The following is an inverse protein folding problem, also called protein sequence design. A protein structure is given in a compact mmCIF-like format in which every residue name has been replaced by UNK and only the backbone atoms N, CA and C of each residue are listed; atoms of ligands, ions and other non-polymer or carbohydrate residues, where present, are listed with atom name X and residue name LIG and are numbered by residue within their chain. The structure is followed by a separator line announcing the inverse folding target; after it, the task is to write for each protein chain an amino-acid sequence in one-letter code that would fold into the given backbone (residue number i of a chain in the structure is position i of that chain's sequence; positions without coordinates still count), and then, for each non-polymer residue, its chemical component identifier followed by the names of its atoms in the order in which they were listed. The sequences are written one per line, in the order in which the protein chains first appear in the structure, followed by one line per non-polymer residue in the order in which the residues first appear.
data_IF_817301501670
#
_entry.id   IF_817301501670
#
_cell.length_a   1.000
_cell.length_b   1.000
_cell.length_c   1.000
_cell.angle_alpha   90.00
_cell.angle_beta   90.00
_cell.angle_gamma   90.00
#
_symmetry.space_group_name_H-M   'P 1'
#
loop_
_entity.id
_entity.type
_entity.pdbx_description
1 polymer ?
#
# COMPACT_ATOMS: atom_id res chain seq x y z
N UNK A 1 -19.90 10.03 0.59
CA UNK A 1 -19.65 9.70 -0.90
C UNK A 1 -19.96 8.48 -1.37
N UNK A 2 -20.58 8.42 -2.88
CA UNK A 2 -20.64 6.94 -3.46
C UNK A 2 -19.93 6.69 -3.57
N UNK A 3 -19.43 5.24 -3.55
CA UNK A 3 -18.54 4.25 -3.63
C UNK A 3 -17.64 4.53 -4.93
N UNK A 4 -18.73 4.88 -6.18
CA UNK A 4 -18.37 4.66 -7.34
C UNK A 4 -17.14 6.02 -7.55
N UNK A 5 -17.79 7.32 -6.86
CA UNK A 5 -17.04 8.33 -6.97
C UNK A 5 -15.95 8.94 -6.06
N UNK A 6 -16.06 8.01 -5.11
CA UNK A 6 -14.20 7.62 -4.30
C UNK A 6 -13.42 7.03 -5.20
N UNK A 7 -13.41 6.22 -6.21
CA UNK A 7 -12.76 5.24 -7.07
C UNK A 7 -12.25 6.01 -7.86
N UNK A 8 -13.08 7.05 -8.46
CA UNK A 8 -12.76 8.02 -9.87
C UNK A 8 -11.69 8.94 -8.78
N UNK A 9 -12.07 9.58 -8.05
CA UNK A 9 -11.17 10.60 -7.08
C UNK A 9 -9.65 9.48 -6.52
N UNK A 10 -10.02 8.72 -6.33
CA UNK A 10 -8.57 8.03 -6.24
C UNK A 10 -7.77 7.99 -7.36
N UNK A 11 -8.32 6.91 -8.41
CA UNK A 11 -7.31 7.32 -9.85
C UNK A 11 -6.81 8.93 -10.20
N UNK A 12 -8.03 9.78 -10.07
CA UNK A 12 -7.07 10.78 -10.55
C UNK A 12 -5.94 11.43 -9.60
N UNK A 13 -6.06 11.17 -8.24
CA UNK A 13 -5.30 11.73 -7.58
C UNK A 13 -3.70 10.99 -7.56
N UNK A 14 -3.91 9.56 -7.65
CA UNK A 14 -2.50 8.54 -8.50
C UNK A 14 -1.89 8.97 -9.65
N UNK A 15 -2.55 9.06 -10.57
CA UNK A 15 -2.23 10.08 -12.00
C UNK A 15 -1.81 11.01 -11.68
N UNK A 16 -2.41 12.25 -10.73
CA UNK A 16 -1.38 13.31 -10.60
C UNK A 16 -0.10 12.92 -10.00
N UNK A 17 -0.26 12.47 -8.79
CA UNK A 17 1.22 11.98 -8.46
C UNK A 17 1.74 11.20 -9.22
N UNK A 18 1.66 10.13 -10.11
CA UNK A 18 2.36 9.54 -11.10
C UNK A 18 3.09 10.51 -11.88
N UNK A 19 2.50 11.51 -12.42
CA UNK A 19 2.97 12.28 -13.20
C UNK A 19 4.19 13.34 -12.40
N UNK A 20 3.18 13.83 -10.97
CA UNK A 20 4.07 14.59 -10.10
C UNK A 20 5.87 13.87 -9.92
N UNK A 21 5.51 12.32 -9.96
CA UNK A 21 6.91 11.92 -9.29
C UNK A 21 7.54 11.73 -10.80
N UNK A 22 6.91 11.24 -12.24
CA UNK A 22 7.84 11.30 -13.18
C UNK A 22 8.40 12.63 -13.57
N UNK A 23 7.81 13.78 -13.59
CA UNK A 23 8.39 15.28 -13.29
C UNK A 23 9.41 15.43 -12.54
N UNK A 24 9.32 15.25 -11.51
CA UNK A 24 10.74 15.44 -10.41
C UNK A 24 11.85 14.50 -10.95
N UNK A 25 11.47 13.40 -11.38
CA UNK A 25 12.40 12.18 -12.20
C UNK A 25 13.16 12.99 -13.37
N UNK A 26 12.64 13.99 -14.17
CA UNK A 26 13.22 13.96 -15.24
C UNK A 26 13.65 15.33 -14.90
N UNK A 27 13.32 16.29 -13.89
CA UNK A 27 14.12 17.41 -13.52
C UNK A 27 15.38 16.82 -12.68
N UNK A 28 15.29 15.24 -12.44
CA UNK A 28 16.69 14.98 -11.07
C UNK A 28 16.41 15.60 -9.53
N UNK A 29 15.27 16.01 -9.80
CA UNK A 29 15.02 16.06 -8.55
C UNK A 29 13.96 15.46 -7.33
N UNK A 30 14.61 14.18 -7.60
CA UNK A 30 13.30 12.80 -7.04
C UNK A 30 13.27 13.34 -5.47
N UNK A 31 14.50 14.03 -4.81
CA UNK A 31 14.43 13.96 -3.56
C UNK A 31 13.69 14.72 -2.84
N UNK A 32 13.16 15.58 -3.48
CA UNK A 32 11.65 16.32 -2.94
C UNK A 32 10.28 15.21 -2.68
N UNK A 33 10.42 14.37 -3.35
CA UNK A 33 9.38 13.12 -3.11
C UNK A 33 9.66 12.77 -1.56
N UNK A 34 10.68 12.49 -0.57
CA UNK A 34 10.60 12.37 0.62
C UNK A 34 10.18 13.56 1.46
N UNK A 35 9.94 14.84 1.12
CA UNK A 35 9.27 15.86 1.98
C UNK A 35 7.73 15.36 1.57
N UNK A 36 6.64 14.57 0.36
CA UNK A 36 5.73 14.16 0.23
C UNK A 36 5.39 13.36 1.05
N UNK A 37 6.53 12.30 1.07
CA UNK A 37 6.41 11.09 2.02
C UNK A 37 6.60 11.44 3.36
N UNK A 38 7.20 12.18 3.92
CA UNK A 38 7.38 12.64 5.28
C UNK A 38 6.19 13.18 5.71
N UNK A 39 5.22 14.38 4.66
CA UNK A 39 4.05 14.06 5.20
C UNK A 39 2.59 13.52 5.06
N UNK A 40 2.89 12.27 3.94
CA UNK A 40 2.54 11.49 4.35
C UNK A 40 2.58 10.25 5.51
N UNK A 41 3.78 9.97 6.09
CA UNK A 41 4.15 9.43 7.45
C UNK A 41 3.26 10.02 8.51
N UNK A 42 3.37 11.61 8.48
CA UNK A 42 2.75 12.56 9.82
C UNK A 42 1.14 12.24 9.50
N UNK A 43 0.87 11.88 8.25
CA UNK A 43 -0.69 12.04 7.73
C UNK A 43 -1.28 10.79 8.01
N UNK A 44 -0.18 9.55 8.16
CA UNK A 44 -0.59 8.12 8.36
C UNK A 44 -1.17 7.88 10.13
N UNK A 45 -0.74 9.08 11.13
CA UNK A 45 -1.16 8.84 12.46
C UNK A 45 -2.53 9.00 12.09
N UNK A 46 -3.20 10.14 11.71
CA UNK A 46 -4.60 10.52 11.53
C UNK A 46 -4.88 9.54 10.46
N UNK A 47 -4.97 9.15 9.25
CA UNK A 47 -5.74 8.51 8.36
C UNK A 47 -5.40 7.46 7.88
N UNK A 48 -4.38 6.92 8.81
CA UNK A 48 -4.18 5.50 8.13
C UNK A 48 -2.74 5.46 6.84
N UNK A 49 -2.68 4.36 6.42
CA UNK A 49 -1.73 4.08 5.15
C UNK A 49 -2.48 4.74 4.27
N UNK A 50 -3.04 5.84 4.06
CA UNK A 50 -3.46 6.23 3.04
C UNK A 50 -2.74 6.91 1.63
N UNK A 51 -1.10 7.18 1.77
CA UNK A 51 0.04 7.63 1.00
C UNK A 51 0.14 6.20 0.51
N UNK A 52 0.20 5.09 0.63
CA UNK A 52 0.63 3.81 -0.02
C UNK A 52 -0.64 3.65 -0.90
N UNK A 53 -1.99 3.93 -0.50
CA UNK A 53 -3.20 3.93 -1.70
C UNK A 53 -3.51 4.71 -2.63
N UNK A 54 -3.71 6.11 -2.42
CA UNK A 54 -3.24 6.99 -2.92
C UNK A 54 -2.31 7.93 -3.40
N UNK A 55 -0.98 7.98 -3.24
CA UNK A 55 -0.14 8.69 -3.80
C UNK A 55 1.09 8.18 -4.11
N UNK A 56 1.57 6.43 -3.50
CA UNK A 56 2.56 6.45 -4.06
C UNK A 56 2.59 5.79 -5.67
N UNK A 57 3.54 6.32 -5.82
CA UNK A 57 3.88 5.73 -7.45
C UNK A 57 4.09 4.09 -7.89
N UNK A 58 4.13 3.46 -6.73
CA UNK A 58 4.44 1.98 -6.71
C UNK A 58 3.16 1.46 -6.81
N UNK A 59 2.04 1.49 -6.36
CA UNK A 59 0.65 1.65 -6.25
C UNK A 59 -0.33 1.48 -7.37
N UNK A 60 0.26 2.40 -8.58
CA UNK A 60 -0.42 3.18 -9.32
C UNK A 60 0.05 2.73 -10.50
N UNK A 61 1.23 2.21 -10.87
CA UNK A 61 2.19 1.33 -11.69
C UNK A 61 1.93 -0.25 -11.51
N UNK A 62 1.49 -0.94 -10.19
CA UNK A 62 0.37 -2.14 -10.03
C UNK A 62 -0.18 -2.55 -11.24
N UNK A 63 -1.07 -1.31 -10.70
CA UNK A 63 -3.04 -1.71 -11.64
C UNK A 63 -2.79 -1.68 -12.99
N UNK A 64 -1.97 -1.63 -13.77
CA UNK A 64 -1.83 -2.19 -14.85
C UNK A 64 -1.70 -3.38 -14.95
N UNK A 65 -0.88 -4.03 -14.05
CA UNK A 65 0.28 -5.85 -13.67
C UNK A 65 -1.37 -5.94 -13.37
N UNK A 66 -2.06 -6.05 -12.43
CA UNK A 66 -3.27 -6.15 -11.80
C UNK A 66 -4.26 -6.88 -13.02
N UNK A 67 -4.51 -5.78 -13.29
CA UNK A 67 -5.68 -5.52 -14.49
C UNK A 67 -5.23 -6.70 -15.62
N UNK A 68 -3.83 -6.93 -16.29
CA UNK A 68 -3.53 -7.72 -16.97
C UNK A 68 -3.59 -8.79 -16.65
N UNK A 69 -2.63 -9.48 -15.39
CA UNK A 69 -3.15 -10.69 -14.45
C UNK A 69 -4.61 -11.15 -14.54
N UNK A 70 -5.32 -10.50 -13.98
CA UNK A 70 -6.90 -10.70 -13.96
C UNK A 70 -7.68 -10.78 -15.57
N UNK A 71 -7.18 -10.37 -16.68
CA UNK A 71 -7.46 -10.56 -17.86
C UNK A 71 -6.98 -11.71 -18.74
N UNK A 72 -5.97 -12.10 -18.41
CA UNK A 72 -5.43 -13.72 -18.47
C UNK A 72 -5.55 -14.38 -17.87
N UNK A 73 -6.17 -14.34 -16.51
CA UNK A 73 -6.30 -15.18 -15.82
C UNK A 73 -5.41 -16.30 -15.17
N UNK A 74 -3.91 -15.17 -14.94
CA UNK A 74 -2.72 -15.67 -14.76
C UNK A 74 -3.04 -15.31 -12.75
N UNK A 75 -2.18 -16.42 -12.00
CA UNK A 75 -1.98 -16.55 -10.97
C UNK A 75 -0.36 -16.18 -10.82
N UNK A 76 -0.24 -14.98 -9.63
CA UNK A 76 1.22 -14.86 -9.17
C UNK A 76 1.56 -15.73 -8.29
N UNK A 77 2.36 -16.09 -7.59
CA UNK A 77 3.24 -16.55 -6.90
C UNK A 77 2.49 -16.32 -5.49
N UNK A 78 2.30 -16.72 -4.82
CA UNK A 78 2.03 -16.28 -3.14
C UNK A 78 3.44 -16.17 -2.40
N UNK A 79 2.83 -14.76 -1.52
CA UNK A 79 4.23 -14.58 -0.34
C UNK A 79 4.77 -16.21 0.42
N UNK A 80 6.16 -16.72 0.33
CA UNK A 80 6.30 -17.90 1.15
C UNK A 80 6.39 -17.60 2.32
N UNK A 81 5.62 -18.23 2.74
CA UNK A 81 5.62 -18.61 4.22
C UNK A 81 7.16 -18.02 5.31
N UNK A 82 8.40 -18.40 4.72
CA UNK A 82 9.55 -18.04 5.41
C UNK A 82 9.63 -16.53 5.53
N UNK A 83 9.15 -15.84 4.46
CA UNK A 83 9.01 -14.20 4.29
C UNK A 83 7.88 -13.88 5.51
N UNK A 84 7.20 -14.90 5.64
CA UNK A 84 6.17 -13.77 6.58
C UNK A 84 6.54 -13.51 8.58
N UNK A 85 7.88 -13.27 8.32
CA UNK A 85 8.21 -13.46 9.35
C UNK A 85 8.87 -11.69 9.91
N UNK A 86 8.30 -10.58 11.09
CA UNK A 86 8.37 -9.72 11.52
C UNK A 86 9.82 -9.27 11.27
N UNK A 87 10.89 -10.39 11.58
CA UNK A 87 12.82 -9.86 11.46
C UNK A 87 12.65 -9.90 10.29
N UNK A 88 12.33 -10.57 9.23
CA UNK A 88 12.77 -9.97 7.68
C UNK A 88 12.12 -8.85 7.55
N UNK A 89 10.96 -8.40 7.85
CA UNK A 89 10.53 -7.06 7.01
C UNK A 89 11.77 -5.56 7.81
N UNK A 90 11.83 -6.17 9.15
CA UNK A 90 13.03 -5.39 9.75
C UNK A 90 14.02 -5.12 9.22
N UNK A 91 14.53 -6.61 8.92
CA UNK A 91 15.93 -6.67 8.39
C UNK A 91 15.82 -6.05 7.07
N UNK A 92 14.86 -5.97 6.42
CA UNK A 92 15.38 -4.91 5.00
C UNK A 92 14.83 -3.53 4.93
N UNK A 93 14.02 -3.26 6.10
CA UNK A 93 14.28 -1.95 6.88
C UNK A 93 15.47 -0.95 6.71
N UNK A 94 16.47 -2.13 7.75
CA UNK A 94 17.96 -1.28 8.09
C UNK A 94 18.25 -1.57 7.28
N UNK A 95 18.29 -2.47 6.39
CA UNK A 95 19.25 -2.51 5.15
C UNK A 95 18.70 -1.44 4.13
N UNK A 96 18.08 -0.74 4.10
CA UNK A 96 18.05 0.15 3.59
C UNK A 96 18.01 0.98 3.65
N UNK A 97 18.27 1.99 5.02
CA UNK A 97 18.13 2.97 5.72
C UNK A 97 20.09 3.05 5.38
N UNK A 98 20.68 1.85 5.84
CA UNK A 98 22.23 1.42 5.83
C UNK A 98 22.41 1.93 4.49
N UNK A 99 22.21 1.54 3.64
CA UNK A 99 22.17 2.37 2.01
C UNK A 99 21.73 3.00 1.85
N UNK A 100 20.38 3.95 2.56
CA UNK A 100 20.72 5.45 2.24
C UNK A 100 21.32 6.17 3.05
N UNK A 101 22.13 6.04 3.81
CA UNK A 101 23.41 6.79 4.72
C UNK A 101 24.52 6.39 3.94
N UNK A 102 24.97 5.57 3.49
CA UNK A 102 26.08 4.98 2.69
C UNK A 102 26.22 5.71 1.21
N UNK A 103 24.82 5.71 0.79
CA UNK A 103 24.50 6.28 -0.77
C UNK A 103 24.98 8.06 -0.20
N UNK A 104 24.66 8.47 0.63
CA UNK A 104 24.90 9.59 1.35
C UNK A 104 26.21 9.94 1.34
N UNK A 105 27.00 9.42 2.19
CA UNK A 105 27.95 9.42 2.80
C UNK A 105 29.22 9.03 1.72
N UNK A 106 29.13 8.63 1.03
CA UNK A 106 29.64 8.07 -0.57
C UNK A 106 29.93 9.11 -1.31
N UNK A 107 28.80 10.04 -1.41
CA UNK A 107 28.31 11.03 -2.85
C UNK A 107 27.66 10.53 -3.73
N UNK A 108 27.21 9.21 -3.71
CA UNK A 108 27.08 8.02 -4.98
C UNK A 108 25.98 9.04 -5.86
N UNK A 109 26.14 8.96 -6.84
CA UNK A 109 24.47 10.01 -7.75
C UNK A 109 23.78 8.97 -8.37
N UNK A 110 23.32 8.10 -7.24
CA UNK A 110 22.23 7.37 -7.55
C UNK A 110 21.16 7.77 -7.07
N UNK A 111 19.83 7.52 -8.01
CA UNK A 111 18.61 8.09 -7.23
C UNK A 111 17.69 6.61 -6.93
N UNK A 112 18.10 6.56 -5.62
CA UNK A 112 17.76 5.08 -4.96
C UNK A 112 16.29 4.40 -4.50
N UNK A 113 15.51 5.64 -4.70
CA UNK A 113 14.32 5.75 -5.26
C UNK A 113 13.61 5.05 -6.24
N UNK A 114 14.08 5.57 -7.68
CA UNK A 114 13.78 4.93 -8.72
C UNK A 114 14.26 3.22 -8.77
N UNK A 115 15.57 3.38 -8.50
CA UNK A 115 15.91 1.49 -8.29
C UNK A 115 14.38 0.86 -7.66
N UNK A 116 14.54 1.34 -6.12
CA UNK A 116 13.44 0.52 -5.52
C UNK A 116 12.17 0.44 -6.50
N UNK A 117 11.90 1.22 -7.24
CA UNK A 117 10.27 1.56 -8.28
C UNK A 117 10.94 0.75 -8.96
N UNK A 118 11.50 0.71 -9.78
CA UNK A 118 12.01 -0.21 -11.08
C UNK A 118 11.83 -1.93 -10.24
N UNK A 119 12.45 -2.16 -9.25
CA UNK A 119 12.47 -3.45 -8.39
C UNK A 119 11.24 -3.91 -8.16
N UNK A 120 10.30 -2.63 -7.04
CA UNK A 120 9.10 -3.29 -6.98
C UNK A 120 7.98 -4.13 -8.18
N UNK A 121 8.28 -3.42 -9.35
CA UNK A 121 7.92 -3.69 -10.38
C UNK A 121 8.08 -4.98 -10.92
N UNK A 122 9.37 -5.08 -11.17
CA UNK A 122 9.67 -7.16 -11.00
C UNK A 122 9.26 -7.90 -9.90
N UNK A 123 9.11 -7.41 -9.00
CA UNK A 123 8.63 -8.68 -7.58
C UNK A 123 7.18 -8.40 -7.76
N UNK A 124 6.29 -7.39 -8.73
CA UNK A 124 5.03 -7.34 -8.55
C UNK A 124 4.52 -8.05 -9.42
N UNK A 125 5.33 -8.37 -10.63
CA UNK A 125 5.07 -9.62 -12.07
C UNK A 125 5.31 -10.55 -11.40
N UNK A 126 6.25 -11.42 -10.30
CA UNK A 126 6.36 -12.63 -10.19
C UNK A 126 5.54 -12.56 -8.93
N UNK A 127 5.16 -12.08 -7.54
CA UNK A 127 4.59 -12.37 -6.83
C UNK A 127 3.35 -11.25 -6.36
N UNK A 128 2.47 -12.16 -5.50
CA UNK A 128 1.17 -10.87 -5.79
C UNK A 128 1.70 -9.98 -4.46
N UNK A 129 1.18 -8.59 -4.50
CA UNK A 129 1.11 -6.91 -4.06
C UNK A 129 1.35 -7.17 -2.41
N UNK A 130 0.69 -8.19 -1.48
CA UNK A 130 1.34 -8.63 -0.48
C UNK A 130 2.69 -8.54 -0.20
N UNK A 131 3.39 -9.28 -1.23
CA UNK A 131 4.58 -9.72 -0.81
C UNK A 131 5.68 -8.46 -0.94
N UNK A 132 5.31 -7.34 -1.91
CA UNK A 132 5.88 -6.14 -1.74
C UNK A 132 5.33 -5.28 -0.77
N UNK A 133 3.80 -5.06 -0.17
CA UNK A 133 3.92 -4.05 0.44
C UNK A 133 4.22 -4.13 1.84
N UNK A 134 3.59 -5.47 2.54
CA UNK A 134 3.98 -6.38 3.51
C UNK A 134 5.23 -6.14 4.45
N UNK A 135 5.62 -7.32 3.06
CA UNK A 135 7.43 -7.13 4.12
C UNK A 135 8.71 -7.07 2.90
N UNK A 136 8.21 -6.33 2.19
CA UNK A 136 9.52 -5.63 1.54
C UNK A 136 9.77 -4.26 1.29
N UNK A 137 8.77 -3.79 1.42
CA UNK A 137 8.91 -2.29 1.12
C UNK A 137 9.10 -1.45 2.38
N UNK A 138 9.88 -0.45 2.16
CA UNK A 138 10.73 0.00 3.44
C UNK A 138 9.80 1.48 3.66
N UNK A 139 9.29 1.68 3.20
CA UNK A 139 8.03 2.96 2.79
C UNK A 139 7.24 2.23 3.76
N UNK A 140 6.56 1.03 3.12
CA UNK A 140 5.15 0.38 4.23
C UNK A 140 5.60 -0.08 5.22
N UNK A 141 6.82 -0.70 5.62
CA UNK A 141 7.24 -1.10 6.83
C UNK A 141 7.04 0.30 8.29
N UNK A 142 7.54 1.43 7.72
CA UNK A 142 7.66 3.04 8.31
C UNK A 142 6.10 3.27 8.94
N UNK A 143 5.08 2.98 7.74
CA UNK A 143 3.79 3.52 7.24
C UNK A 143 2.85 3.04 8.84
N UNK A 144 3.31 1.42 8.35
CA UNK A 144 2.64 0.41 9.51
C UNK A 144 3.07 0.98 11.00
N UNK A 145 3.91 1.17 11.27
CA UNK A 145 4.61 1.73 12.51
C UNK A 145 3.36 2.80 13.11
N UNK A 146 3.60 3.80 11.99
CA UNK A 146 2.59 4.87 12.38
C UNK A 146 1.02 5.14 12.58
N UNK A 147 0.92 4.26 11.63
CA UNK A 147 -1.02 3.87 11.40
C UNK A 147 -1.47 2.22 12.24
N UNK A 148 -0.89 1.65 13.16
CA UNK A 148 -1.12 1.11 14.06
C UNK A 148 -2.77 1.53 15.26
N UNK A 149 -2.80 2.29 14.86
CA UNK A 149 -3.93 3.08 15.87
C UNK A 149 -4.24 4.63 14.65
N UNK A 150 -4.72 4.28 13.93
CA UNK A 150 -4.61 6.04 13.40
C UNK A 150 -6.18 6.56 13.63
N UNK A 151 -6.50 7.47 13.80
CA UNK A 151 -7.75 8.35 13.97
C UNK A 151 -9.11 8.29 13.13
N UNK A 152 -8.81 7.63 11.96
CA UNK A 152 -9.81 7.47 11.07
C UNK A 152 -9.50 5.54 10.25
N UNK A 153 -10.08 5.10 10.31
CA UNK A 153 -9.91 3.57 9.90
C UNK A 153 -10.63 3.17 9.41
N UNK A 154 -10.67 1.92 8.80
CA UNK A 154 -11.42 1.30 7.60
C UNK A 154 -12.01 0.12 8.96
N UNK A 155 -13.32 0.12 9.19
CA UNK A 155 -14.38 -0.85 9.85
C UNK A 155 -15.51 -1.30 9.00
N UNK A 156 -15.42 -2.26 9.32
CA UNK A 156 -16.56 -3.31 9.55
C UNK A 156 -17.59 -3.29 10.25
N UNK A 157 -18.60 -2.77 9.77
CA UNK A 157 -20.10 -3.35 10.52
C UNK A 157 -20.42 -4.57 10.40
N UNK A 158 -20.49 -5.32 11.82
CA UNK A 158 -20.57 -6.81 12.14
C UNK A 158 -22.06 -6.77 11.62
N UNK A 159 -22.83 -6.25 12.18
CA UNK A 159 -24.40 -7.00 12.08
C UNK A 159 -24.44 -6.93 10.87
N UNK A 160 -24.72 -5.86 9.93
CA UNK A 160 -24.71 -6.56 8.44
C UNK A 160 -23.66 -6.80 7.81
N UNK A 161 -22.38 -7.22 8.39
CA UNK A 161 -21.62 -8.17 7.28
C UNK A 161 -22.21 -9.79 7.35
N UNK A 162 -22.40 -10.30 6.16
CA UNK A 162 -22.60 -11.88 5.73
C UNK A 162 -21.25 -12.62 6.07
N UNK A 163 -20.24 -12.44 6.01
CA UNK A 163 -18.68 -13.12 5.83
C UNK A 163 -18.53 -14.15 4.61
N UNK A 164 -18.98 -12.90 3.73
CA UNK A 164 -18.44 -13.70 2.23
C UNK A 164 -17.47 -13.90 1.87
N UNK A 165 -16.35 -12.87 2.72
CA UNK A 165 -14.77 -12.97 2.24
C UNK A 165 -14.74 -12.13 0.82
N UNK A 166 -15.58 -11.82 0.02
CA UNK A 166 -15.30 -10.82 -1.10
C UNK A 166 -14.15 -9.61 -0.53
N UNK A 167 -14.31 -9.09 0.24
CA UNK A 167 -13.28 -8.21 0.64
C UNK A 167 -11.96 -8.63 0.97
N UNK A 168 -12.31 -9.85 1.55
CA UNK A 168 -10.44 -10.44 1.51
C UNK A 168 -9.78 -10.48 0.29
N UNK A 169 -10.94 -11.21 -0.33
CA UNK A 169 -10.35 -11.60 -2.04
C UNK A 169 -9.69 -10.05 -2.59
N UNK A 170 -10.15 -9.22 -2.26
CA UNK A 170 -9.38 -8.26 -3.10
C UNK A 170 -8.92 -7.06 -2.22
N UNK A 171 -8.41 -7.59 -1.52
CA UNK A 171 -7.53 -6.57 -0.63
C UNK A 171 -6.09 -7.47 -1.12
N UNK A 172 -5.50 -6.38 -1.83
CA UNK A 172 -3.80 -6.43 -1.85
C UNK A 172 -2.90 -6.15 -0.96
N UNK A 173 -3.40 -6.61 0.40
CA UNK A 173 -2.17 -6.32 1.47
C UNK A 173 -2.53 -7.54 2.44
N UNK A 174 -3.75 -8.35 1.68
CA UNK A 174 -4.24 -9.52 2.81
C UNK A 174 -4.54 -9.07 4.28
N UNK A 175 -4.87 -7.75 4.44
CA UNK A 175 -5.21 -6.96 5.47
C UNK A 175 -6.65 -7.56 6.25
N UNK A 176 -7.58 -8.09 5.77
CA UNK A 176 -8.56 -8.58 6.33
C UNK A 176 -8.50 -10.33 6.30
N UNK A 177 -9.09 -10.38 7.69
CA UNK A 177 -8.94 -11.95 7.97
C UNK A 177 -10.63 -11.98 8.72
N UNK A 178 -11.07 -13.15 8.70
CA UNK A 178 -12.60 -13.64 8.86
C UNK A 178 -12.42 -14.15 10.36
N UNK A 179 -13.29 -13.57 11.11
CA UNK A 179 -13.40 -13.85 12.86
C UNK A 179 -14.96 -14.71 13.06
N UNK A 180 -15.22 -15.11 13.72
CA UNK A 180 -16.24 -15.81 14.28
C UNK A 180 -17.13 -15.07 14.09
N UNK A 181 -17.59 -13.92 14.24
CA UNK A 181 -18.86 -12.94 14.41
C UNK A 181 -18.83 -11.83 12.83
N UNK A 182 -17.73 -12.18 12.09
CA UNK A 182 -17.36 -11.56 11.11
C UNK A 182 -16.40 -11.33 10.05
N UNK A 183 -15.86 -10.40 9.35
CA UNK A 183 -14.40 -9.85 9.15
C UNK A 183 -13.88 -8.94 10.05
N UNK A 184 -12.71 -8.65 9.89
CA UNK A 184 -12.00 -7.89 10.61
C UNK A 184 -11.12 -7.35 9.95
N UNK A 185 -10.69 -6.01 9.96
CA UNK A 185 -9.51 -5.26 9.01
C UNK A 185 -8.52 -5.07 10.15
N UNK A 186 -6.86 -5.45 9.76
CA UNK A 186 -5.94 -4.70 10.64
C UNK A 186 -5.59 -3.29 9.62
N UNK A 187 -5.70 -2.67 10.87
CA UNK A 187 -5.95 -1.42 9.99
C UNK A 187 -4.16 -0.53 9.96
N UNK A 188 -2.87 -1.38 10.62
CA UNK A 188 -1.75 -1.23 10.99
C UNK A 188 -1.59 -1.97 8.84
N UNK A 189 -1.71 -2.56 8.52
CA UNK A 189 -1.44 -2.77 7.29
C UNK A 189 -2.63 -2.24 6.40
N UNK A 190 -3.82 -2.00 6.04
CA UNK A 190 -4.44 -1.28 5.56
C UNK A 190 -3.55 -0.12 4.72
N UNK A 191 -3.99 -0.28 3.29
CA UNK A 191 -3.69 1.28 2.57
C UNK A 191 -5.10 2.04 2.02
N UNK A 192 -6.34 2.00 3.10
CA UNK A 192 -6.67 3.13 2.55
C UNK A 192 -7.70 2.86 1.14
N UNK A 193 -7.19 1.80 0.61
CA UNK A 193 -7.84 1.95 -1.23
C UNK A 193 -8.78 1.98 -1.42
N UNK A 194 -9.71 1.50 -0.52
CA UNK A 194 -11.03 1.70 -0.55
C UNK A 194 -11.61 0.20 -1.67
N UNK A 195 -11.08 -0.57 -1.78
CA UNK A 195 -11.04 -1.37 -2.92
C UNK A 195 -12.33 -2.66 -2.51
N UNK A 196 -12.23 -2.71 -0.55
CA UNK A 196 -13.46 -3.93 0.13
C UNK A 196 -14.56 -2.85 -0.06
N UNK A 197 -14.03 -1.76 0.39
CA UNK A 197 -15.74 -0.91 0.35
C UNK A 197 -16.58 -1.16 -0.85
N UNK A 198 -15.60 -0.97 -2.03
CA UNK A 198 -16.16 -0.68 -3.21
C UNK A 198 -16.75 -2.44 -3.63
N UNK A 199 -16.37 -3.53 -3.59
CA UNK A 199 -16.81 -4.77 -3.85
C UNK A 199 -17.93 -5.40 -2.79
N UNK A 200 -17.96 -4.52 -1.41
CA UNK A 200 -18.80 -4.98 -0.97
C UNK A 200 -20.13 -5.02 -0.92
N UNK A 201 -21.03 -6.04 -1.06
CA UNK A 201 -22.56 -6.41 -2.06
C UNK A 201 -23.37 -5.79 -0.91
N UNK A 202 -23.17 -5.64 0.79
CA UNK A 202 -23.69 -5.34 1.87
C UNK A 202 -23.54 -3.77 2.22
N UNK A 203 -22.75 -3.51 1.71
CA UNK A 203 -22.28 -1.60 1.86
C UNK A 203 -21.30 -1.84 3.44
N UNK A 204 -21.56 -2.77 4.13
CA UNK A 204 -20.88 -2.83 5.38
C UNK A 204 -19.88 -2.24 6.00
N UNK A 205 -18.88 -1.80 4.77
CA UNK A 205 -17.35 -1.21 5.38
C UNK A 205 -17.40 0.17 4.79
N UNK A 206 -17.01 0.77 5.95
CA UNK A 206 -16.94 2.49 6.47
C UNK A 206 -15.67 2.91 6.67
N UNK A 207 -15.10 4.13 5.88
CA UNK A 207 -14.07 4.91 6.61
C UNK A 207 -14.44 5.99 7.75
N UNK A 208 -14.22 5.82 8.74
CA UNK A 208 -14.73 6.53 10.00
C UNK A 208 -13.56 6.85 11.19
N UNK A 209 -13.72 7.63 12.01
CA UNK A 209 -13.30 7.65 12.88
C UNK A 209 -13.35 6.25 13.29
N UNK A 210 -11.88 6.00 14.57
CA UNK A 210 -11.61 4.90 15.32
C UNK A 210 -12.15 5.43 16.64
N UNK A 211 -12.78 4.21 17.06
CA UNK A 211 -13.47 4.29 18.56
C UNK A 211 -11.97 3.97 19.47
#
# INVERSE_FOLDING_TARGET
MSSKKAATLRVIVEVLFLALFVFLLRNRDLQRWFLIFGVGLLGALFLGRIYCGWICPMETLFRPIDWLYAKLRLKRLRTPAIFKNGVFRWTILILFVVLMIAVRVFKIKINLLLYITAFSVLVTLIFEEEFWHRYICPFGTLLTFFSKKPFFSMKVDKPSCVSCGICQKVCPVSAIEKESDGMKIDNSECLVCLKCKEKCPKVSITYSRSE
#
